data_IF_141875270585
#
_entry.id   IF_141875270585
#
_cell.length_a   1.000
_cell.length_b   1.000
_cell.length_c   1.000
_cell.angle_alpha   90.00
_cell.angle_beta   90.00
_cell.angle_gamma   90.00
#
_symmetry.space_group_name_H-M   'P 1'
#
loop_
_entity.id
_entity.type
_entity.pdbx_description
1 polymer ?
#
# COMPACT_ATOMS: atom_id res chain seq x y z
N UNK A 1 -33.62 9.76 -7.46
CA UNK A 1 -32.51 9.09 -8.79
C UNK A 1 -31.30 8.85 -7.95
N UNK A 2 -31.38 7.78 -7.37
CA UNK A 2 -30.17 6.42 -6.78
C UNK A 2 -28.94 6.89 -7.88
N UNK A 3 -27.81 7.72 -7.62
CA UNK A 3 -26.58 7.26 -8.43
C UNK A 3 -26.12 6.24 -8.08
N UNK A 4 -26.31 5.46 -9.18
CA UNK A 4 -25.30 4.05 -8.94
C UNK A 4 -24.06 4.51 -8.84
N UNK A 5 -23.14 3.69 -7.76
CA UNK A 5 -21.91 4.35 -7.54
C UNK A 5 -20.99 3.40 -8.52
N UNK A 6 -20.75 4.43 -9.52
CA UNK A 6 -19.48 3.93 -10.83
C UNK A 6 -19.32 2.02 -10.91
N UNK A 7 -20.16 1.56 -11.87
CA UNK A 7 -19.55 -0.22 -12.19
C UNK A 7 -17.91 0.23 -12.13
N UNK A 8 -17.38 -0.58 -11.06
CA UNK A 8 -15.62 -0.33 -11.23
C UNK A 8 -15.33 -0.54 -13.11
N UNK A 9 -14.76 0.71 -13.36
CA UNK A 9 -14.06 0.19 -14.64
C UNK A 9 -13.21 -0.71 -14.33
N UNK A 10 -13.27 -1.67 -15.42
CA UNK A 10 -12.27 -2.92 -16.02
C UNK A 10 -10.85 -2.53 -16.18
N UNK A 11 -9.54 -2.07 -15.53
CA UNK A 11 -8.87 -1.96 -16.11
C UNK A 11 -8.13 -2.36 -17.36
N UNK A 12 -9.01 -1.45 -17.87
CA UNK A 12 -8.94 -1.68 -19.72
C UNK A 12 -7.59 -0.59 -19.82
N UNK A 13 -6.68 -1.41 -20.02
CA UNK A 13 -5.21 -1.22 -20.20
C UNK A 13 -5.75 -0.10 -21.76
N UNK A 14 -5.18 1.13 -22.14
CA UNK A 14 -5.65 1.89 -23.22
C UNK A 14 -4.46 1.53 -24.11
N UNK A 15 -4.59 1.21 -25.15
CA UNK A 15 -4.38 1.27 -26.20
C UNK A 15 -3.06 2.24 -26.04
N UNK A 16 -3.36 3.05 -25.78
CA UNK A 16 -2.95 4.93 -25.60
C UNK A 16 -1.70 4.69 -24.38
N UNK A 17 -1.82 4.21 -23.56
CA UNK A 17 -0.75 3.80 -22.49
C UNK A 17 0.48 2.96 -23.06
N UNK A 18 0.11 1.76 -23.68
CA UNK A 18 1.11 1.34 -24.22
C UNK A 18 1.88 1.73 -25.36
N UNK A 19 1.23 2.50 -26.16
CA UNK A 19 1.94 3.36 -27.16
C UNK A 19 2.69 4.36 -26.37
N UNK A 20 2.92 5.15 -25.57
CA UNK A 20 3.40 5.95 -24.79
C UNK A 20 4.72 5.51 -24.21
N UNK A 21 4.43 4.60 -22.96
CA UNK A 21 5.36 3.65 -22.50
C UNK A 21 6.37 3.11 -23.48
N UNK A 22 5.92 2.68 -24.54
CA UNK A 22 6.97 2.20 -25.82
C UNK A 22 7.63 3.00 -26.53
N UNK A 23 7.09 4.36 -26.94
CA UNK A 23 7.38 5.45 -27.57
C UNK A 23 8.93 5.70 -25.76
N UNK A 24 8.53 6.05 -24.84
CA UNK A 24 9.51 6.33 -24.01
C UNK A 24 10.83 5.75 -23.91
N UNK A 25 10.32 4.17 -23.81
CA UNK A 25 11.24 3.27 -23.98
C UNK A 25 12.02 3.46 -25.43
N UNK A 26 12.00 3.56 -26.12
CA UNK A 26 12.11 3.90 -27.74
C UNK A 26 13.50 4.88 -27.98
N UNK A 27 13.04 6.03 -26.94
CA UNK A 27 14.08 7.11 -26.65
C UNK A 27 15.07 6.84 -25.67
N UNK A 28 14.76 6.33 -24.77
CA UNK A 28 15.83 5.79 -23.95
C UNK A 28 16.69 5.03 -23.92
N UNK A 29 16.14 3.76 -25.07
CA UNK A 29 16.73 2.78 -25.87
C UNK A 29 18.08 3.32 -26.90
N UNK A 30 17.58 4.51 -27.27
CA UNK A 30 18.17 5.00 -28.59
C UNK A 30 19.43 5.96 -27.87
N UNK A 31 18.93 6.97 -26.42
CA UNK A 31 20.20 7.57 -26.06
C UNK A 31 21.16 6.29 -25.73
N UNK A 32 20.64 5.55 -24.92
CA UNK A 32 21.40 4.44 -24.40
C UNK A 32 22.45 3.58 -25.18
N UNK A 33 21.48 3.35 -26.66
CA UNK A 33 22.61 2.88 -27.75
C UNK A 33 24.03 2.64 -28.48
N UNK A 34 24.56 4.18 -28.08
CA UNK A 34 26.05 3.86 -28.27
C UNK A 34 26.75 3.21 -27.02
N UNK A 35 26.30 3.21 -25.19
CA UNK A 35 26.87 2.76 -24.48
C UNK A 35 26.95 0.81 -24.59
N UNK A 36 25.40 0.59 -25.25
CA UNK A 36 25.39 -0.75 -24.67
C UNK A 36 25.94 -1.28 -26.12
N UNK A 37 26.27 -0.80 -27.31
CA UNK A 37 27.52 -1.16 -27.96
C UNK A 37 28.72 -1.43 -28.00
N UNK A 38 29.20 -1.16 -26.56
CA UNK A 38 30.57 -1.23 -26.24
C UNK A 38 30.20 -2.61 -25.05
N UNK A 39 29.26 -3.38 -25.00
CA UNK A 39 29.08 -4.08 -23.81
C UNK A 39 29.32 -5.59 -24.65
N UNK A 40 30.47 -6.63 -23.68
CA UNK A 40 30.48 -7.99 -23.62
C UNK A 40 29.68 -8.79 -23.77
N UNK A 41 30.08 -9.69 -23.82
CA UNK A 41 28.81 -10.86 -24.22
C UNK A 41 28.24 -11.03 -22.05
N UNK A 42 29.18 -10.90 -20.97
CA UNK A 42 29.32 -11.14 -20.04
C UNK A 42 28.35 -10.18 -19.42
N UNK A 43 28.22 -8.62 -20.24
CA UNK A 43 27.25 -7.39 -19.62
C UNK A 43 26.06 -7.64 -19.69
N UNK A 44 25.72 -8.19 -21.08
CA UNK A 44 24.83 -8.88 -21.42
C UNK A 44 24.29 -9.80 -20.62
N UNK A 45 24.76 -11.07 -20.27
CA UNK A 45 24.16 -12.20 -19.35
C UNK A 45 23.82 -11.25 -17.72
N UNK A 46 24.65 -10.42 -17.32
CA UNK A 46 24.43 -9.63 -16.01
C UNK A 46 23.16 -9.05 -16.00
N UNK A 47 22.85 -7.93 -16.63
CA UNK A 47 22.02 -7.40 -17.92
C UNK A 47 20.82 -8.25 -17.35
N UNK A 48 20.90 -9.55 -18.11
CA UNK A 48 19.61 -10.15 -18.25
C UNK A 48 18.94 -11.16 -17.15
N UNK A 49 20.67 -11.59 -16.28
CA UNK A 49 20.32 -11.81 -14.70
C UNK A 49 19.41 -10.92 -13.66
N UNK A 50 19.55 -9.75 -13.99
CA UNK A 50 19.26 -8.95 -13.18
C UNK A 50 17.81 -8.23 -13.72
N UNK A 51 17.84 -8.19 -15.16
CA UNK A 51 16.18 -8.28 -15.56
C UNK A 51 14.91 -9.20 -14.92
N UNK A 52 15.60 -10.75 -15.28
CA UNK A 52 15.31 -11.63 -15.02
C UNK A 52 14.65 -11.74 -13.69
N UNK A 53 15.47 -11.11 -12.26
CA UNK A 53 15.09 -11.62 -10.63
C UNK A 53 14.47 -9.74 -10.54
N UNK A 54 14.11 -9.12 -11.52
CA UNK A 54 13.32 -7.76 -11.33
C UNK A 54 11.57 -8.40 -11.46
N UNK A 55 11.82 -8.78 -12.88
CA UNK A 55 10.67 -9.79 -13.33
C UNK A 55 9.99 -10.93 -12.69
N UNK A 56 10.68 -11.26 -11.89
CA UNK A 56 10.32 -12.34 -10.51
C UNK A 56 9.60 -11.59 -9.94
N UNK A 57 10.46 -10.55 -9.18
CA UNK A 57 9.80 -10.06 -7.60
C UNK A 57 8.59 -9.27 -8.22
N UNK A 58 7.99 -8.62 -9.98
CA UNK A 58 6.73 -8.56 -10.09
C UNK A 58 6.25 -9.33 -10.56
N UNK A 59 6.79 -10.01 -10.61
CA UNK A 59 5.38 -11.51 -10.78
C UNK A 59 5.03 -11.87 -9.38
N UNK A 60 5.66 -12.22 -8.40
CA UNK A 60 5.22 -12.37 -7.12
C UNK A 60 4.24 -11.39 -6.40
N UNK A 61 4.83 -10.42 -6.89
CA UNK A 61 3.37 -9.01 -6.48
C UNK A 61 2.31 -9.26 -7.11
N UNK A 62 2.31 -9.83 -8.49
CA UNK A 62 1.29 -9.36 -9.03
C UNK A 62 0.35 -10.97 -8.49
N UNK A 63 1.14 -11.99 -8.56
CA UNK A 63 0.19 -13.41 -7.83
C UNK A 63 -0.40 -13.38 -6.39
N UNK A 64 0.38 -12.37 -5.50
CA UNK A 64 0.09 -12.18 -4.05
C UNK A 64 -1.14 -11.29 -4.03
N UNK A 65 -0.89 -9.93 -5.34
CA UNK A 65 -1.81 -8.98 -5.80
C UNK A 65 -3.53 -9.65 -5.84
N UNK A 66 -3.30 -10.84 -7.06
CA UNK A 66 -4.40 -11.28 -7.04
C UNK A 66 -5.29 -12.18 -6.36
N UNK A 67 -4.48 -13.11 -5.68
CA UNK A 67 -4.85 -13.93 -5.32
C UNK A 67 -5.76 -13.38 -3.64
N UNK A 68 -5.15 -12.30 -3.00
CA UNK A 68 -5.65 -10.95 -1.72
C UNK A 68 -6.82 -10.62 -3.14
N UNK A 69 -6.96 -9.69 -3.92
CA UNK A 69 -8.29 -9.23 -4.54
C UNK A 69 -9.03 -10.89 -5.07
N UNK A 70 -8.45 -11.61 -5.32
CA UNK A 70 -9.64 -13.07 -5.21
C UNK A 70 -10.43 -13.51 -4.01
N UNK A 71 -9.46 -13.12 -3.09
CA UNK A 71 -9.73 -13.67 -1.54
C UNK A 71 -11.22 -12.24 -1.07
N UNK A 72 -10.51 -11.57 -1.09
CA UNK A 72 -11.83 -10.16 -1.10
C UNK A 72 -13.23 -10.26 -1.88
N UNK A 73 -12.84 -10.44 -3.00
CA UNK A 73 -13.76 -10.44 -4.00
C UNK A 73 -14.96 -11.38 -3.80
N UNK A 74 -14.41 -12.56 -3.22
CA UNK A 74 -15.40 -13.66 -2.87
C UNK A 74 -16.35 -13.75 -1.18
N UNK A 75 -15.14 -12.74 -0.38
CA UNK A 75 -15.75 -12.56 0.83
C UNK A 75 -16.80 -11.15 1.03
N UNK A 76 -16.18 -10.04 0.00
CA UNK A 76 -16.72 -8.80 0.32
C UNK A 76 -18.08 -8.46 0.48
N UNK A 77 -19.04 -9.23 -0.63
CA UNK A 77 -20.33 -8.75 -0.63
C UNK A 77 -20.59 -7.54 -1.45
N UNK A 78 -21.52 -6.96 -1.68
CA UNK A 78 -22.30 -5.35 -2.15
C UNK A 78 -20.94 -4.43 -1.28
N UNK A 79 -20.29 -3.62 -2.60
CA UNK A 79 -20.03 -2.57 -1.98
C UNK A 79 -20.99 -1.36 -1.34
N UNK A 80 -20.86 -1.03 -0.08
CA UNK A 80 -22.15 -0.12 0.50
C UNK A 80 -21.59 1.24 -0.08
N UNK A 81 -20.33 1.73 0.46
CA UNK A 81 -19.99 2.85 0.51
C UNK A 81 -18.07 2.68 -0.11
N UNK A 82 -17.79 3.78 -0.73
CA UNK A 82 -16.65 3.96 -0.85
C UNK A 82 -16.06 5.18 -0.60
N UNK A 83 -15.32 5.36 0.81
CA UNK A 83 -15.11 6.81 1.34
C UNK A 83 -13.72 7.41 0.47
N UNK A 84 -14.09 8.86 -0.18
CA UNK A 84 -13.76 8.97 -0.90
C UNK A 84 -12.70 9.86 0.06
N UNK A 85 -11.24 9.51 -0.13
CA UNK A 85 -9.98 10.21 1.07
C UNK A 85 -9.97 11.69 0.54
N UNK A 86 -10.21 12.30 1.92
CA UNK A 86 -9.99 13.66 2.16
C UNK A 86 -8.37 13.83 1.99
N UNK A 87 -7.91 13.05 1.61
CA UNK A 87 -6.38 13.21 1.34
C UNK A 87 -6.00 13.54 0.51
N UNK A 88 -4.57 14.91 0.51
CA UNK A 88 -4.28 15.79 -0.38
C UNK A 88 -3.88 14.99 -1.12
N UNK A 89 -3.91 15.81 -2.69
CA UNK A 89 -3.26 15.74 -3.79
C UNK A 89 -2.04 15.48 -4.12
N UNK A 90 -1.20 15.54 -2.84
CA UNK A 90 -0.17 15.36 -2.50
C UNK A 90 0.51 14.22 -2.21
N UNK A 91 -0.61 13.46 -1.24
CA UNK A 91 -0.53 12.07 -1.08
C UNK A 91 -0.03 10.79 -1.96
N UNK A 92 -1.02 10.88 -2.88
CA UNK A 92 -1.28 10.22 -4.43
C UNK A 92 0.29 10.18 -4.82
N UNK A 93 0.83 11.79 -5.36
CA UNK A 93 2.07 12.31 -5.94
C UNK A 93 3.38 11.59 -5.01
N UNK A 94 2.78 11.99 -4.14
CA UNK A 94 4.39 10.49 -3.05
C UNK A 94 4.50 9.67 -3.10
N UNK A 95 3.32 8.81 -3.54
CA UNK A 95 3.49 7.47 -3.55
C UNK A 95 4.09 7.22 -4.77
N UNK A 96 3.62 7.94 -5.80
CA UNK A 96 4.06 7.73 -7.45
C UNK A 96 5.41 8.28 -7.41
N UNK A 97 5.96 9.13 -6.49
CA UNK A 97 7.46 9.50 -6.28
C UNK A 97 8.05 8.63 -5.84
N UNK A 98 7.73 7.92 -4.58
CA UNK A 98 8.54 6.98 -4.13
C UNK A 98 8.39 6.04 -4.89
N UNK A 99 7.70 5.67 -5.55
CA UNK A 99 7.35 4.36 -6.71
C UNK A 99 8.39 4.68 -7.73
N UNK A 100 8.53 6.15 -8.41
CA UNK A 100 9.64 5.88 -9.68
C UNK A 100 11.15 6.17 -8.92
N UNK A 101 11.24 6.93 -7.40
CA UNK A 101 12.44 6.45 -6.49
C UNK A 101 12.91 5.52 -6.86
N UNK A 102 12.17 4.51 -6.30
CA UNK A 102 12.68 3.33 -6.19
C UNK A 102 13.19 1.99 -7.81
N UNK A 103 12.04 2.65 -8.37
CA UNK A 103 12.36 2.10 -10.22
C UNK A 103 13.81 3.04 -10.37
N UNK A 104 13.95 4.19 -10.07
CA UNK A 104 15.55 4.50 -10.77
C UNK A 104 16.17 4.01 -9.64
N UNK A 105 16.17 3.74 -8.07
CA UNK A 105 16.94 2.92 -7.78
C UNK A 105 17.38 1.79 -8.08
N UNK A 106 16.70 0.80 -8.08
CA UNK A 106 16.74 -0.30 -9.08
C UNK A 106 17.71 -0.29 -10.57
N UNK A 107 17.19 0.46 -11.37
CA UNK A 107 18.16 1.27 -12.72
C UNK A 107 19.48 1.16 -11.98
N UNK A 108 20.07 2.09 -11.20
CA UNK A 108 21.33 2.63 -10.89
C UNK A 108 21.73 1.44 -10.11
N UNK A 109 21.22 0.53 -9.81
CA UNK A 109 22.03 -0.65 -9.00
C UNK A 109 22.20 -1.53 -10.16
N UNK A 110 21.29 -2.16 -10.88
CA UNK A 110 21.69 -2.77 -12.25
C UNK A 110 22.71 -1.68 -13.20
N UNK A 111 22.94 -0.78 -13.15
CA UNK A 111 24.25 -0.48 -13.66
C UNK A 111 25.43 -0.98 -12.99
N UNK A 112 25.21 -0.37 -11.68
CA UNK A 112 26.52 -0.47 -10.82
C UNK A 112 27.34 -1.80 -10.72
N UNK A 113 26.18 -3.19 -11.17
CA UNK A 113 26.62 -4.58 -11.16
C UNK A 113 27.17 -5.00 -12.42
N UNK A 114 27.05 -3.93 -13.32
CA UNK A 114 27.51 -3.79 -14.95
C UNK A 114 29.52 -3.48 -14.39
N UNK A 115 29.42 -1.76 -14.30
CA UNK A 115 30.38 -1.69 -14.21
C UNK A 115 31.14 -2.25 -12.83
N UNK A 116 30.49 -2.91 -11.63
CA UNK A 116 31.57 -3.61 -10.65
C UNK A 116 32.09 -4.91 -10.74
N UNK A 117 31.42 -5.26 -12.02
CA UNK A 117 31.77 -6.90 -12.68
C UNK A 117 33.16 -7.28 -12.32
N UNK A 118 33.99 -6.47 -13.17
CA UNK A 118 35.69 -6.69 -13.20
C UNK A 118 35.94 -6.83 -11.59
N UNK A 119 35.77 -6.18 -10.37
CA UNK A 119 36.39 -5.40 -9.35
C UNK A 119 36.08 -6.02 -7.93
N UNK A 120 34.43 -7.23 -8.16
CA UNK A 120 34.01 -7.29 -7.01
C UNK A 120 35.19 -8.34 -6.50
N UNK A 121 35.80 -8.51 -5.32
CA UNK A 121 36.60 -9.79 -5.09
C UNK A 121 35.30 -10.98 -5.04
N UNK A 122 35.76 -12.42 -4.89
CA UNK A 122 34.69 -13.34 -5.09
C UNK A 122 34.23 -13.68 -3.45
N UNK A 123 32.72 -12.45 -3.18
CA UNK A 123 32.22 -12.54 -1.58
C UNK A 123 31.92 -14.12 -1.91
N UNK A 124 31.61 -14.56 -0.28
CA UNK A 124 30.63 -15.63 -0.19
C UNK A 124 29.59 -15.66 -0.75
N UNK A 125 29.00 -17.05 -1.58
CA UNK A 125 28.06 -17.57 -2.68
C UNK A 125 26.61 -16.78 -1.67
N UNK A 126 26.21 -16.85 -0.42
CA UNK A 126 25.70 -16.10 0.09
C UNK A 126 25.39 -14.94 -0.04
N UNK A 127 26.37 -14.07 -0.01
CA UNK A 127 26.70 -12.78 -0.22
C UNK A 127 26.04 -12.77 -1.40
N UNK A 128 26.94 -12.75 -2.38
CA UNK A 128 26.41 -12.47 -3.67
C UNK A 128 24.96 -12.88 -4.17
N UNK A 129 24.52 -14.00 -3.76
CA UNK A 129 23.13 -14.10 -3.58
C UNK A 129 21.95 -13.00 -3.15
N UNK A 130 22.33 -12.72 -1.70
CA UNK A 130 21.42 -11.88 -1.70
C UNK A 130 21.39 -10.35 -2.47
N UNK A 131 22.84 -10.02 -3.13
CA UNK A 131 22.93 -8.26 -3.64
C UNK A 131 22.56 -8.67 -4.88
N UNK A 132 23.13 -9.76 -5.76
CA UNK A 132 22.70 -10.07 -7.25
C UNK A 132 21.34 -10.46 -7.31
N UNK A 133 20.35 -11.13 -6.12
CA UNK A 133 19.05 -12.06 -6.49
C UNK A 133 18.15 -11.57 -6.10
N UNK A 134 18.47 -11.36 -4.58
CA UNK A 134 17.13 -10.69 -3.44
C UNK A 134 16.71 -9.49 -3.75
N UNK A 135 18.10 -8.63 -3.30
CA UNK A 135 17.94 -6.98 -3.08
C UNK A 135 16.87 -6.70 -4.25
N UNK A 136 17.03 -7.17 -5.67
CA UNK A 136 16.50 -6.48 -7.19
C UNK A 136 14.62 -6.89 -7.29
N UNK A 137 14.87 -8.32 -6.68
CA UNK A 137 13.30 -8.79 -6.65
C UNK A 137 12.97 -8.29 -4.89
N UNK A 138 13.17 -7.89 -4.28
CA UNK A 138 12.79 -7.25 -2.92
C UNK A 138 12.53 -6.04 -3.67
N UNK A 139 12.93 -5.72 -3.87
CA UNK A 139 13.11 -3.96 -4.38
C UNK A 139 12.08 -3.59 -4.98
N UNK A 140 12.04 -4.88 -6.52
CA UNK A 140 11.03 -4.71 -7.69
C UNK A 140 9.46 -4.44 -6.65
N UNK A 141 9.14 -6.14 -6.36
CA UNK A 141 7.89 -6.16 -5.47
C UNK A 141 7.45 -5.21 -4.50
N UNK A 142 8.11 -4.05 -4.15
CA UNK A 142 8.25 -2.98 -3.15
C UNK A 142 8.08 -2.06 -4.39
N UNK A 143 8.68 -1.28 -5.49
CA UNK A 143 8.23 -0.62 -6.65
C UNK A 143 6.51 -0.82 -7.04
N UNK A 144 6.51 -1.96 -6.96
CA UNK A 144 5.09 -2.61 -7.79
C UNK A 144 3.81 -2.26 -6.65
N UNK A 145 4.41 -2.27 -5.05
CA UNK A 145 3.60 -2.27 -4.21
C UNK A 145 3.24 -0.77 -4.20
N UNK A 146 3.82 0.23 -4.22
CA UNK A 146 3.47 1.59 -4.30
C UNK A 146 2.65 2.06 -5.49
N UNK A 147 3.43 1.30 -6.70
CA UNK A 147 2.91 2.50 -8.07
C UNK A 147 1.05 1.69 -8.00
N UNK A 148 1.32 0.55 -7.21
CA UNK A 148 -0.55 0.17 -7.48
C UNK A 148 -1.12 0.47 -6.20
N UNK A 149 -0.67 1.02 -5.62
CA UNK A 149 -1.24 1.17 -3.60
C UNK A 149 -2.87 2.08 -4.05
N UNK A 150 -3.80 1.61 -4.06
CA UNK A 150 -4.87 2.38 -3.98
C UNK A 150 -5.20 3.29 -2.71
N UNK A 151 -5.40 4.24 -2.69
CA UNK A 151 -5.62 5.45 -1.70
C UNK A 151 -6.90 4.88 -0.57
N UNK A 152 -8.38 4.44 -1.79
CA UNK A 152 -9.93 4.79 -1.44
C UNK A 152 -9.97 3.49 -0.45
N UNK A 153 -10.62 3.63 0.76
CA UNK A 153 -11.36 2.92 1.31
C UNK A 153 -12.72 2.80 1.26
N UNK A 154 -12.83 1.61 1.22
CA UNK A 154 -14.48 0.76 0.54
C UNK A 154 -15.16 -0.20 1.33
N UNK A 155 -15.97 0.15 1.79
CA UNK A 155 -17.10 -0.71 2.68
C UNK A 155 -18.11 -1.60 1.92
N UNK A 156 -17.86 -2.88 2.60
CA UNK A 156 -18.52 -3.77 1.85
C UNK A 156 -19.62 -4.47 2.90
N UNK A 157 -20.79 -5.10 2.40
CA UNK A 157 -21.51 -5.98 2.97
C UNK A 157 -20.61 -6.96 4.44
N UNK A 158 -19.78 -7.25 4.12
CA UNK A 158 -19.19 -8.39 4.85
C UNK A 158 -18.13 -7.98 5.73
N UNK A 159 -17.48 -6.42 5.42
CA UNK A 159 -16.48 -5.84 5.64
C UNK A 159 -15.35 -4.52 5.38
N UNK A 160 -14.31 -4.12 5.43
CA UNK A 160 -14.38 -3.33 5.28
C UNK A 160 -12.82 -3.55 4.63
N UNK A 161 -12.13 -2.76 3.35
CA UNK A 161 -11.23 -2.84 2.24
C UNK A 161 -10.65 -1.22 2.68
N UNK A 162 -9.33 -1.59 2.48
CA UNK A 162 -8.88 -0.39 2.91
C UNK A 162 -6.99 -0.63 2.19
N UNK A 163 -6.66 0.92 2.17
CA UNK A 163 -5.49 1.25 1.84
C UNK A 163 -4.68 0.32 0.79
N UNK A 164 -5.89 -0.55 -0.13
CA UNK A 164 -5.29 -1.41 -1.62
C UNK A 164 -5.35 -2.56 -1.00
N UNK A 165 -5.01 -3.36 -0.16
CA UNK A 165 -4.06 -4.00 0.51
C UNK A 165 -4.88 -5.06 1.44
N UNK A 166 -5.29 -4.29 2.36
CA UNK A 166 -5.88 -5.20 3.41
C UNK A 166 -7.56 -4.89 3.78
N UNK A 167 -7.67 -6.52 4.21
CA UNK A 167 -9.59 -6.70 4.31
C UNK A 167 -9.29 -6.92 5.77
N UNK A 168 -10.95 -6.46 6.67
CA UNK A 168 -11.51 -6.73 7.65
C UNK A 168 -12.45 -6.87 7.70
N UNK A 169 -13.09 -8.21 8.67
CA UNK A 169 -14.47 -8.46 8.33
C UNK A 169 -15.07 -7.88 9.81
N UNK A 170 -16.32 -7.44 9.56
CA UNK A 170 -17.19 -6.72 10.48
C UNK A 170 -17.08 -7.26 11.64
N UNK A 171 -16.49 -8.41 11.95
CA UNK A 171 -16.52 -9.49 13.16
C UNK A 171 -15.38 -9.01 14.19
N UNK A 172 -14.90 -8.68 13.22
CA UNK A 172 -12.87 -8.64 13.87
C UNK A 172 -13.05 -7.03 13.90
N UNK A 173 -13.62 -6.16 13.89
CA UNK A 173 -13.85 -4.46 14.42
C UNK A 173 -14.06 -4.81 15.93
N UNK A 174 -13.62 -4.26 16.64
CA UNK A 174 -14.28 -4.15 18.05
C UNK A 174 -14.88 -2.82 18.09
N UNK A 175 -14.14 -1.08 17.76
CA UNK A 175 -15.14 -0.23 18.02
C UNK A 175 -14.02 0.66 16.81
N UNK A 176 -14.88 1.76 16.86
CA UNK A 176 -14.37 3.10 15.81
C UNK A 176 -14.55 4.28 16.35
N UNK A 177 -14.13 5.30 16.19
CA UNK A 177 -14.18 6.63 16.64
C UNK A 177 -13.82 8.04 15.64
N UNK A 178 -14.28 9.02 15.92
CA UNK A 178 -13.47 9.76 15.37
C UNK A 178 -12.40 10.43 16.11
N UNK A 179 -10.88 10.86 15.81
CA UNK A 179 -10.24 11.69 15.99
C UNK A 179 -10.28 12.72 16.71
N UNK A 180 -10.27 13.22 17.67
CA UNK A 180 -10.37 14.26 19.16
C UNK A 180 -9.63 15.48 18.08
N UNK A 181 -8.36 14.85 17.70
CA UNK A 181 -7.44 16.18 17.44
C UNK A 181 -7.66 16.18 15.65
N UNK A 182 -7.89 15.33 14.88
CA UNK A 182 -8.37 15.47 13.19
C UNK A 182 -10.03 15.06 13.14
N UNK A 183 -11.27 16.06 12.94
CA UNK A 183 -12.60 15.77 13.41
C UNK A 183 -12.72 14.69 11.88
N UNK A 184 -12.33 15.32 10.98
CA UNK A 184 -12.44 14.31 9.41
C UNK A 184 -11.74 13.08 9.47
N UNK A 185 -10.77 12.57 10.44
CA UNK A 185 -10.43 11.34 10.65
C UNK A 185 -11.40 10.05 11.40
N UNK A 186 -11.50 9.18 10.60
CA UNK A 186 -12.34 8.05 11.43
C UNK A 186 -10.75 6.93 11.47
N UNK A 187 -10.87 6.54 13.29
CA UNK A 187 -10.23 5.73 13.61
C UNK A 187 -10.84 3.79 13.64
N UNK A 188 -10.30 3.07 13.04
CA UNK A 188 -10.72 1.83 13.06
C UNK A 188 -10.05 0.85 13.95
N UNK A 189 -10.54 0.00 14.99
CA UNK A 189 -9.61 -0.44 16.14
C UNK A 189 -10.45 -2.27 16.01
N UNK A 190 -9.03 -3.08 15.88
CA UNK A 190 -9.49 -4.44 15.76
C UNK A 190 -8.21 -4.86 16.67
N UNK A 191 -9.14 -5.81 17.50
CA UNK A 191 -7.70 -6.32 18.60
C UNK A 191 -7.07 -5.52 19.25
N UNK A 192 -7.59 -4.44 19.25
CA UNK A 192 -7.21 -3.66 20.90
C UNK A 192 -6.33 -2.64 19.86
N UNK A 193 -5.97 -2.85 18.71
CA UNK A 193 -4.93 -2.01 17.85
C UNK A 193 -5.68 -1.43 16.79
N UNK A 194 -5.25 -0.08 16.47
CA UNK A 194 -5.70 0.70 15.42
C UNK A 194 -5.55 0.49 14.06
N UNK A 195 -5.82 -0.40 13.50
CA UNK A 195 -5.28 -0.52 12.16
C UNK A 195 -6.14 0.55 10.89
N UNK A 196 -6.97 1.14 11.08
CA UNK A 196 -7.17 2.13 9.89
C UNK A 196 -7.24 3.54 10.61
N UNK A 197 -6.69 4.64 9.67
CA UNK A 197 -6.74 6.12 10.04
C UNK A 197 -7.54 6.32 8.58
N UNK A 198 -8.65 6.90 8.50
CA UNK A 198 -9.64 7.39 7.17
C UNK A 198 -9.66 8.44 7.40
N UNK A 199 -9.29 9.15 6.42
CA UNK A 199 -9.76 10.58 6.61
C UNK A 199 -11.41 10.59 5.41
N UNK A 200 -12.04 11.11 6.15
CA UNK A 200 -13.68 11.02 5.55
C UNK A 200 -14.24 12.05 5.17
N UNK A 201 -14.61 12.72 4.09
CA UNK A 201 -15.34 14.23 3.73
C UNK A 201 -16.26 14.14 4.73
N UNK A 202 -16.55 15.69 5.61
CA UNK A 202 -17.96 15.76 6.17
C UNK A 202 -18.83 15.65 5.55
N UNK A 203 -19.64 15.27 4.53
CA UNK A 203 -20.42 15.28 4.00
C UNK A 203 -20.96 14.11 3.60
N UNK A 204 -19.51 12.99 4.13
CA UNK A 204 -20.03 11.27 3.96
C UNK A 204 -20.12 10.98 5.04
N UNK A 205 -19.98 11.55 6.17
CA UNK A 205 -19.69 11.42 8.11
C UNK A 205 -21.23 10.47 8.31
N UNK A 206 -21.94 11.36 8.01
CA UNK A 206 -23.48 10.44 8.58
C UNK A 206 -23.76 9.51 7.73
N UNK A 207 -23.40 9.36 6.75
CA UNK A 207 -23.63 7.63 5.41
C UNK A 207 -22.89 6.53 6.53
N UNK A 208 -21.27 6.80 6.71
CA UNK A 208 -20.59 6.37 7.09
C UNK A 208 -20.56 5.48 8.48
N UNK A 209 -20.95 6.28 9.43
CA UNK A 209 -21.43 6.35 10.73
C UNK A 209 -22.74 5.71 10.74
N UNK A 210 -23.87 5.22 9.73
CA UNK A 210 -25.06 4.86 9.84
C UNK A 210 -24.24 3.34 9.38
N UNK A 211 -23.65 3.35 8.52
CA UNK A 211 -23.10 1.94 8.03
C UNK A 211 -21.79 1.27 9.07
N UNK A 212 -21.54 2.35 10.01
CA UNK A 212 -20.74 1.36 11.37
C UNK A 212 -21.16 1.29 12.42
N UNK A 213 -22.79 2.46 12.83
CA UNK A 213 -23.78 1.41 13.68
C UNK A 213 -24.37 0.44 13.48
N UNK A 214 -24.72 -0.07 12.21
CA UNK A 214 -25.33 -0.77 11.69
C UNK A 214 -24.44 -2.16 11.37
N UNK A 215 -23.20 -2.34 11.65
CA UNK A 215 -22.54 -3.43 11.13
C UNK A 215 -21.31 -3.60 12.49
N UNK A 216 -21.29 -2.56 13.58
CA UNK A 216 -20.16 -3.11 14.44
C UNK A 216 -20.61 -2.83 15.53
N UNK A 217 -22.19 -2.53 15.91
CA UNK A 217 -22.92 -2.71 17.17
C UNK A 217 -22.32 -1.02 18.30
N UNK A 218 -22.05 -0.34 17.43
CA UNK A 218 -20.96 0.50 18.63
C UNK A 218 -21.87 1.58 17.96
N UNK A 219 -22.47 2.80 18.88
CA UNK A 219 -22.42 4.53 19.02
C UNK A 219 -20.94 4.59 18.98
N UNK A 220 -20.50 5.58 18.64
CA UNK A 220 -19.32 6.34 18.70
C UNK A 220 -19.24 6.28 20.24
N UNK A 221 -17.99 5.70 20.36
CA UNK A 221 -17.76 6.31 21.89
C UNK A 221 -17.57 7.47 22.56
N UNK A 222 -18.35 8.07 23.01
CA UNK A 222 -18.89 9.02 23.56
C UNK A 222 -18.31 9.52 24.41
N UNK A 223 -17.06 10.10 24.26
CA UNK A 223 -15.34 10.26 25.14
C UNK A 223 -15.81 11.64 25.88
N UNK A 224 -17.31 11.10 26.86
CA UNK A 224 -17.63 12.95 27.68
C UNK A 224 -18.29 12.15 28.97
N UNK A 225 -18.20 11.04 29.08
CA UNK A 225 -18.79 10.18 30.33
C UNK A 225 -17.72 9.03 30.89
N UNK A 226 -16.46 9.84 31.53
CA UNK A 226 -15.56 9.06 32.65
C UNK A 226 -14.96 9.61 33.70
N UNK A 227 -15.56 10.98 33.93
CA UNK A 227 -15.16 11.96 35.29
C UNK A 227 -16.13 11.16 36.27
N UNK A 228 -15.95 9.81 36.65
CA UNK A 228 -16.12 9.67 37.83
C UNK A 228 -15.33 8.63 38.40
N UNK A 229 -14.57 9.42 39.17
CA UNK A 229 -13.53 8.54 40.10
C UNK A 229 -14.50 7.64 41.04
N UNK A 230 -14.09 6.62 41.37
CA UNK A 230 -14.67 5.94 42.67
C UNK A 230 -14.72 6.40 44.00
N UNK A 231 -15.65 6.35 44.28
CA UNK A 231 -16.14 7.05 45.91
C UNK A 231 -15.46 5.38 46.34
N UNK A 232 -14.09 5.35 47.16
CA UNK A 232 -13.70 5.02 48.11
C UNK A 232 -12.36 4.76 47.45
N UNK A 233 -11.35 5.67 48.00
CA UNK A 233 -9.78 5.67 48.64
C UNK A 233 -9.98 6.04 49.99
N UNK A 234 -9.54 5.77 51.15
CA UNK A 234 -9.23 5.85 52.22
C UNK A 234 -7.89 6.70 52.39
N UNK A 235 -7.13 7.71 52.85
CA UNK A 235 -6.20 8.10 52.72
C UNK A 235 -5.50 7.10 53.43
N UNK A 236 -4.47 6.59 53.39
CA UNK A 236 -3.51 5.57 54.08
C UNK A 236 -2.68 6.91 54.72
N UNK A 237 -2.50 6.51 56.12
CA UNK A 237 -2.03 7.86 57.19
C UNK A 237 -0.42 7.61 57.13
N UNK A 238 0.25 8.75 56.86
CA UNK A 238 1.75 8.27 57.31
C UNK A 238 2.40 8.82 58.25
N UNK A 239 2.89 7.55 58.78
CA UNK A 239 3.66 7.16 60.12
C UNK A 239 4.81 6.85 59.50
N UNK A 240 5.70 7.52 60.58
CA UNK A 240 7.53 7.39 60.48
C UNK A 240 7.78 6.35 60.67
N UNK A 241 8.98 5.76 60.33
CA UNK A 241 10.17 5.29 61.21
C UNK A 241 11.15 5.23 60.14
#
# INVERSE_FOLDING_TARGET
MIDLPNVEKRPQFQLRHVGVVVFVAAIALAIAAPWLRQWTATDWLILLRFVGCVAVGAIIYLLMYELRYQHIRRNAGRLLASVRTSGSKYGKIAYYFLGALLAASLFFFGLLQIESHEHLPQSDLFTWFLMQCLIPMQLSYQACFFLRRDSSTRLYENGLYFGGAQWFAWEQIDHWNWSSVAPDKLLIYAHQMQVAAIDVLPQQREEIESILGDRCGGSPSSTAENGKLPPDVKPIDAESH
#
